data_IF_684859154246
#
_entry.id   IF_684859154246
#
_cell.length_a   1.000
_cell.length_b   1.000
_cell.length_c   1.000
_cell.angle_alpha   90.00
_cell.angle_beta   90.00
_cell.angle_gamma   90.00
#
_symmetry.space_group_name_H-M   'P 1'
#
loop_
_entity.id
_entity.type
_entity.pdbx_description
1 polymer ?
#
# COMPACT_ATOMS: atom_id res chain seq x y z
N UNK A 1 17.02 19.43 2.28
CA UNK A 1 16.41 19.33 3.68
C UNK A 1 14.77 18.78 3.64
N UNK A 2 13.93 19.80 3.03
CA UNK A 2 12.85 19.15 2.62
C UNK A 2 12.71 17.37 1.84
N UNK A 3 13.34 17.75 0.92
CA UNK A 3 13.81 16.63 0.09
C UNK A 3 13.91 14.81 1.05
N UNK A 4 14.71 15.11 1.81
CA UNK A 4 15.45 14.34 3.10
C UNK A 4 14.17 13.55 4.04
N UNK A 5 13.29 15.04 4.24
CA UNK A 5 12.23 14.75 5.11
C UNK A 5 11.04 14.20 4.35
N UNK A 6 11.26 13.94 3.17
CA UNK A 6 10.13 13.67 2.35
C UNK A 6 10.23 12.13 2.32
N UNK A 7 11.90 12.09 2.16
CA UNK A 7 12.44 10.47 1.92
C UNK A 7 11.88 9.70 3.15
N UNK A 8 12.51 10.18 4.48
CA UNK A 8 11.72 9.46 5.43
C UNK A 8 10.08 9.27 5.65
N UNK A 9 9.49 10.48 4.95
CA UNK A 9 7.96 9.79 5.31
C UNK A 9 7.66 9.26 4.32
N UNK A 10 8.36 9.12 3.12
CA UNK A 10 7.66 8.29 1.98
C UNK A 10 8.40 6.52 2.72
N UNK A 11 9.24 6.43 3.51
CA UNK A 11 9.14 4.85 4.25
C UNK A 11 7.97 4.21 4.92
N UNK A 12 7.05 4.95 5.58
CA UNK A 12 5.96 4.76 6.01
C UNK A 12 5.01 4.21 4.88
N UNK A 13 4.49 2.76 4.57
CA UNK A 13 4.04 2.54 3.64
C UNK A 13 2.42 2.69 3.58
N UNK A 14 1.61 3.13 2.19
CA UNK A 14 0.25 3.45 2.22
C UNK A 14 0.35 5.31 2.43
N UNK A 15 1.09 5.26 3.89
CA UNK A 15 0.81 7.35 4.15
C UNK A 15 1.24 8.13 3.97
N UNK A 16 2.87 7.44 3.24
CA UNK A 16 3.87 8.03 2.33
C UNK A 16 3.33 8.50 0.77
N UNK A 17 2.54 7.40 0.30
CA UNK A 17 1.83 7.78 -1.33
C UNK A 17 1.09 9.04 -0.54
N UNK A 18 0.18 9.25 0.30
CA UNK A 18 -0.94 10.18 0.40
C UNK A 18 -0.12 11.52 0.60
N UNK A 19 0.92 11.49 1.79
CA UNK A 19 1.35 12.87 2.21
C UNK A 19 2.67 12.99 1.53
N UNK A 20 2.81 12.21 0.60
CA UNK A 20 3.80 12.94 -0.69
C UNK A 20 2.73 13.75 -2.04
N UNK A 21 1.60 13.14 -2.03
CA UNK A 21 0.64 13.69 -3.04
C UNK A 21 0.40 15.01 -2.43
N UNK A 22 -0.16 15.26 -1.09
CA UNK A 22 -0.63 16.87 -0.49
C UNK A 22 0.26 17.27 -0.56
N UNK A 23 1.97 16.91 0.01
CA UNK A 23 2.81 18.10 -0.16
C UNK A 23 3.21 18.37 -1.57
N UNK A 24 3.03 17.40 -2.42
CA UNK A 24 3.47 17.74 -3.79
C UNK A 24 2.66 18.21 -4.73
N UNK A 25 0.86 18.25 -4.19
CA UNK A 25 -0.16 18.86 -4.76
C UNK A 25 0.32 20.33 -4.17
N UNK A 26 0.56 20.90 -2.94
CA UNK A 26 0.74 22.32 -1.92
C UNK A 26 1.68 23.20 -3.01
N UNK A 27 3.03 22.23 -2.68
CA UNK A 27 4.46 23.22 -3.54
C UNK A 27 4.10 23.14 -5.19
N UNK A 28 2.98 22.56 -5.57
CA UNK A 28 2.91 22.89 -7.14
C UNK A 28 1.72 24.11 -7.16
N UNK A 29 0.84 23.80 -6.13
CA UNK A 29 0.07 25.21 -5.81
C UNK A 29 0.37 26.47 -5.63
N UNK A 30 1.94 26.62 -5.23
CA UNK A 30 2.36 27.34 -4.81
C UNK A 30 2.93 28.36 -6.28
N UNK A 31 3.14 27.66 -6.96
CA UNK A 31 3.52 27.52 -8.56
C UNK A 31 2.65 27.85 -9.17
N UNK A 32 1.40 26.81 -9.46
CA UNK A 32 0.78 27.42 -10.70
C UNK A 32 -0.47 26.68 -10.46
N UNK A 33 -1.60 27.16 -9.89
CA UNK A 33 -2.64 26.03 -9.62
C UNK A 33 -3.66 24.93 -10.57
N UNK A 34 -3.14 25.65 -11.94
CA UNK A 34 -3.74 24.84 -13.16
C UNK A 34 -2.78 23.54 -13.35
N UNK A 35 -1.37 23.64 -12.73
CA UNK A 35 -0.93 22.58 -13.02
C UNK A 35 -0.94 21.53 -11.60
N UNK A 36 -1.36 22.39 -10.58
CA UNK A 36 -1.34 21.73 -9.00
C UNK A 36 -2.52 20.73 -9.27
N UNK A 37 -3.79 21.03 -10.29
CA UNK A 37 -4.82 20.22 -10.42
C UNK A 37 -4.64 19.28 -11.73
N UNK A 38 -3.94 19.19 -12.46
CA UNK A 38 -3.62 18.68 -13.54
C UNK A 38 -2.68 17.44 -12.77
N UNK A 39 -1.39 17.67 -11.85
CA UNK A 39 -0.56 16.41 -10.73
C UNK A 39 -2.17 15.72 -10.24
N UNK A 40 -2.53 16.77 -9.31
CA UNK A 40 -3.54 15.55 -8.77
C UNK A 40 -4.61 14.71 -9.07
N UNK A 41 -4.89 15.14 -10.55
CA UNK A 41 -5.98 13.80 -11.39
C UNK A 41 -4.87 12.78 -12.16
N UNK A 42 -3.58 13.26 -12.62
CA UNK A 42 -2.33 12.30 -12.81
C UNK A 42 -2.37 11.33 -11.51
N UNK A 43 -1.48 12.02 -10.30
CA UNK A 43 -1.32 11.47 -9.24
C UNK A 43 -2.97 10.61 -8.89
N UNK A 44 -4.15 10.60 -8.94
CA UNK A 44 -5.19 9.57 -8.55
C UNK A 44 -5.41 8.44 -9.71
N UNK A 45 -4.93 9.15 -11.30
CA UNK A 45 -5.30 8.02 -12.13
C UNK A 45 -3.98 6.90 -11.88
N UNK A 46 -2.35 7.26 -11.73
CA UNK A 46 -1.92 6.41 -11.14
C UNK A 46 -1.97 5.72 -10.04
N UNK A 47 -2.39 6.03 -8.79
CA UNK A 47 -3.04 5.25 -7.77
C UNK A 47 -3.76 4.30 -7.98
N UNK A 48 -4.93 4.96 -8.95
CA UNK A 48 -5.83 3.51 -9.41
C UNK A 48 -5.56 2.43 -10.21
N UNK A 49 -4.16 2.55 -11.03
CA UNK A 49 -3.74 1.38 -12.08
C UNK A 49 -2.75 0.89 -11.04
N UNK A 50 -2.36 1.47 -10.26
CA UNK A 50 -1.27 0.85 -8.65
C UNK A 50 -1.93 -0.24 -8.39
N UNK A 51 -3.26 0.41 -7.34
CA UNK A 51 -4.31 -0.62 -6.94
C UNK A 51 -4.94 -1.90 -7.48
N UNK A 52 -5.94 -1.37 -8.81
CA UNK A 52 -6.34 -2.28 -9.78
C UNK A 52 -5.42 -2.69 -10.72
N UNK A 53 -4.22 -2.33 -11.60
CA UNK A 53 -3.56 -3.44 -12.47
C UNK A 53 -2.07 -4.08 -11.90
N UNK A 54 -1.65 -3.10 -11.15
CA UNK A 54 0.07 -3.16 -10.53
C UNK A 54 -0.15 -4.02 -9.54
N UNK A 55 -0.97 -3.97 -8.17
CA UNK A 55 -0.72 -4.82 -7.40
C UNK A 55 -0.98 -6.36 -7.65
N UNK A 56 -2.30 -6.43 -8.38
CA UNK A 56 -2.49 -7.73 -8.35
C UNK A 56 -1.80 -8.48 -9.56
N UNK A 57 -0.88 -7.94 -10.44
CA UNK A 57 0.01 -8.70 -11.07
C UNK A 57 1.36 -8.68 -10.50
N UNK A 58 2.14 -7.74 -9.45
CA UNK A 58 3.26 -7.95 -8.72
C UNK A 58 2.93 -8.81 -7.51
N UNK A 59 1.53 -8.75 -6.67
CA UNK A 59 1.31 -9.66 -5.75
C UNK A 59 1.01 -10.81 -6.12
N UNK A 60 0.66 -11.46 -7.21
CA UNK A 60 -0.73 -11.95 -7.68
C UNK A 60 -1.62 -12.23 -7.45
N UNK A 61 -2.26 -12.68 -8.27
CA UNK A 61 -4.08 -13.00 -7.51
C UNK A 61 -4.60 -14.07 -6.32
N UNK A 62 -3.56 -14.41 -5.35
CA UNK A 62 -3.63 -14.94 -3.97
C UNK A 62 -3.26 -14.64 -2.96
N UNK A 63 -3.02 -13.17 -3.00
CA UNK A 63 -2.84 -12.58 -1.44
C UNK A 63 -4.26 -11.55 -1.39
N UNK A 64 -4.82 -10.72 -2.32
CA UNK A 64 -5.94 -10.03 -2.35
C UNK A 64 -6.11 -8.82 -0.86
N UNK A 65 -4.73 -8.84 0.01
CA UNK A 65 -4.83 -8.71 1.47
C UNK A 65 -5.55 -6.97 1.51
N UNK A 66 -6.71 -7.46 2.42
CA UNK A 66 -7.55 -5.72 2.22
C UNK A 66 -6.42 -4.87 2.89
N UNK A 67 -6.57 -3.66 2.81
CA UNK A 67 -5.83 -2.52 3.38
C UNK A 67 -5.84 -2.38 4.65
N UNK A 68 -6.66 -3.40 5.25
CA UNK A 68 -6.65 -3.21 6.85
C UNK A 68 -5.46 -3.84 7.42
N UNK A 69 -5.15 -5.35 6.83
CA UNK A 69 -4.36 -6.21 7.27
C UNK A 69 -2.63 -5.57 7.01
N UNK A 70 -2.75 -4.83 6.02
CA UNK A 70 -1.60 -3.36 5.43
C UNK A 70 -1.45 -2.59 7.18
N UNK A 71 -2.61 -2.06 7.14
CA UNK A 71 -2.03 -1.10 8.33
C UNK A 71 -1.88 -1.98 9.56
N UNK A 72 -2.38 -3.06 9.56
CA UNK A 72 -1.92 -4.23 10.81
C UNK A 72 -0.80 -4.25 11.24
N UNK A 73 -0.21 -4.62 9.74
CA UNK A 73 1.13 -5.06 9.71
C UNK A 73 2.31 -3.72 10.11
N UNK A 74 2.23 -2.55 9.83
CA UNK A 74 2.60 -1.65 9.52
C UNK A 74 2.28 -1.06 10.95
N UNK A 75 1.21 -1.07 11.70
CA UNK A 75 1.00 -1.02 12.92
C UNK A 75 1.92 -1.48 14.10
N UNK A 76 2.17 -2.84 13.85
CA UNK A 76 2.90 -4.08 14.80
C UNK A 76 4.24 -3.56 14.45
N UNK A 77 4.60 -3.86 13.29
CA UNK A 77 6.19 -3.94 12.75
C UNK A 77 6.71 -2.45 13.00
N UNK A 78 6.23 -1.34 13.02
CA UNK A 78 6.05 0.30 13.51
C UNK A 78 6.68 0.02 14.68
N UNK A 79 5.88 -0.50 15.73
CA UNK A 79 6.07 -0.45 17.21
C UNK A 79 7.12 -1.22 17.36
N UNK A 80 7.73 -2.64 16.94
CA UNK A 80 8.68 -3.11 17.37
C UNK A 80 10.00 -3.31 16.87
N UNK A 81 10.49 -2.55 15.34
CA UNK A 81 11.08 -2.27 14.69
C UNK A 81 11.54 -1.32 14.18
N UNK A 82 10.56 0.32 14.58
CA UNK A 82 10.10 0.75 13.57
C UNK A 82 10.09 0.64 12.22
N UNK A 83 10.72 1.42 11.51
CA UNK A 83 10.80 1.87 9.92
C UNK A 83 11.20 0.46 9.48
N UNK A 84 12.40 -0.41 10.09
CA UNK A 84 12.38 -1.81 9.57
C UNK A 84 11.45 -2.64 9.46
N UNK A 85 10.66 -2.67 10.61
CA UNK A 85 9.83 -3.65 11.04
C UNK A 85 8.33 -3.46 10.27
N UNK A 86 8.45 -2.43 10.02
CA UNK A 86 7.14 -1.53 8.79
C UNK A 86 7.42 -2.51 7.45
N UNK A 87 8.67 -2.65 6.99
CA UNK A 87 9.33 -3.03 5.98
C UNK A 87 8.88 -5.08 5.70
N UNK A 88 9.22 -5.09 6.87
CA UNK A 88 9.51 -6.63 7.02
C UNK A 88 8.43 -7.77 7.19
N UNK A 89 7.16 -6.81 8.18
CA UNK A 89 5.96 -7.26 8.75
C UNK A 89 4.91 -7.40 7.38
N UNK A 90 5.57 -6.56 6.42
CA UNK A 90 3.74 -6.45 5.30
C UNK A 90 3.91 -7.73 4.46
N UNK A 91 5.22 -8.06 3.77
CA UNK A 91 5.14 -9.46 3.49
C UNK A 91 5.04 -10.68 4.45
N UNK A 92 5.38 -10.34 5.05
CA UNK A 92 5.33 -11.42 6.62
C UNK A 92 3.64 -12.04 6.84
N UNK A 93 2.85 -10.90 7.17
CA UNK A 93 1.66 -10.88 7.09
C UNK A 93 0.92 -11.32 5.94
N UNK A 94 1.47 -11.01 4.66
CA UNK A 94 1.25 -11.49 3.27
C UNK A 94 1.02 -12.56 2.92
N UNK A 95 2.29 -13.34 3.19
CA UNK A 95 2.27 -14.61 3.52
C UNK A 95 1.41 -15.70 3.95
N UNK A 96 1.22 -15.43 5.42
CA UNK A 96 0.36 -15.67 6.54
C UNK A 96 -1.26 -15.15 5.80
N UNK A 97 -1.68 -14.46 5.61
CA UNK A 97 -3.02 -14.22 4.95
C UNK A 97 -2.92 -15.42 3.57
N UNK A 98 -1.99 -15.19 2.62
CA UNK A 98 -2.78 -16.25 1.62
C UNK A 98 -2.92 -17.74 1.90
N UNK A 99 -1.53 -18.40 2.88
CA UNK A 99 -1.44 -19.54 3.48
C UNK A 99 -3.25 -19.75 4.02
N UNK A 100 -3.64 -18.96 4.88
CA UNK A 100 -5.33 -18.99 5.21
C UNK A 100 -6.07 -19.34 4.31
N UNK A 101 -5.78 -18.00 3.35
CA UNK A 101 -6.89 -18.02 2.18
C UNK A 101 -6.93 -19.12 1.36
N UNK A 102 -6.25 -19.81 1.26
CA UNK A 102 -5.99 -20.94 0.50
C UNK A 102 -6.38 -22.59 1.50
N UNK A 103 -5.73 -22.29 2.52
CA UNK A 103 -6.58 -23.42 3.32
C UNK A 103 -7.89 -23.12 3.42
N UNK A 104 -8.75 -22.52 3.24
CA UNK A 104 -9.61 -22.09 3.52
C UNK A 104 -11.26 -22.38 2.12
N UNK A 105 -10.10 -21.98 1.05
CA UNK A 105 -10.98 -22.33 -0.38
C UNK A 105 -10.71 -24.52 -0.44
N UNK A 106 -9.47 -24.67 0.61
CA UNK A 106 -9.36 -26.12 -0.07
C UNK A 106 -10.31 -26.61 0.67
N UNK A 107 -11.05 -26.41 2.17
CA UNK A 107 -12.01 -27.02 2.86
C UNK A 107 -13.90 -27.16 1.68
N UNK A 108 -13.45 -25.62 0.95
CA UNK A 108 -14.91 -25.52 0.26
C UNK A 108 -15.08 -26.36 -1.35
N UNK A 109 -13.75 -26.54 -1.47
CA UNK A 109 -13.88 -27.56 -2.70
C UNK A 109 -14.00 -28.60 -2.37
N UNK A 110 -13.69 -29.36 -0.66
CA UNK A 110 -14.24 -31.00 0.03
C UNK A 110 -15.51 -31.19 -0.31
N UNK A 111 -15.85 -30.04 0.67
CA UNK A 111 -17.43 -30.01 1.04
C UNK A 111 -18.32 -29.71 -0.63
N UNK A 112 -18.50 -29.55 -1.63
CA UNK A 112 -19.01 -29.04 -2.70
C UNK A 112 -18.42 -30.62 -3.44
N UNK A 113 -17.89 -31.26 -3.51
CA UNK A 113 -17.57 -32.69 -3.80
C UNK A 113 -18.09 -33.22 -3.20
N UNK A 114 -19.01 -33.49 -2.15
CA UNK A 114 -19.52 -35.18 -1.16
C UNK A 114 -21.00 -34.95 -1.63
#
# INVERSE_FOLDING_TARGET
>A
LIAVLIAFMALIPIVGAFIGCIVGALLILLIDPFKALFFVIMFLVLQQIEGNLIYPHVVGGSVGLPSIWVLMAVTIGGSLMGIVGMLVFIPLVSVIYSLIGSWVRQREKCEKSA
#
